data_IF_776437726050
#
_entry.id   IF_776437726050
#
_cell.length_a   1.000
_cell.length_b   1.000
_cell.length_c   1.000
_cell.angle_alpha   90.00
_cell.angle_beta   90.00
_cell.angle_gamma   90.00
#
_symmetry.space_group_name_H-M   'P 1'
#
loop_
_entity.id
_entity.type
_entity.pdbx_description
1 polymer ?
#
# COMPACT_ATOMS: atom_id res chain seq x y z
N UNK A 1 27.95 -4.18 -25.74
CA UNK A 1 27.33 -2.84 -24.91
C UNK A 1 25.73 -3.03 -24.66
N UNK A 2 24.92 -3.49 -25.96
CA UNK A 2 23.79 -3.51 -25.37
C UNK A 2 22.90 -4.34 -24.79
N UNK A 3 23.95 -5.67 -23.95
CA UNK A 3 23.80 -6.45 -23.06
C UNK A 3 24.28 -6.42 -21.95
N UNK A 4 24.74 -5.10 -21.69
CA UNK A 4 25.55 -4.87 -20.55
C UNK A 4 24.25 -4.12 -19.91
N UNK A 5 23.79 -2.85 -20.94
CA UNK A 5 22.67 -1.83 -21.08
C UNK A 5 20.94 -2.82 -20.19
N UNK A 6 20.68 -4.16 -20.71
CA UNK A 6 19.57 -4.76 -20.64
C UNK A 6 19.99 -5.36 -19.54
N UNK A 7 21.29 -5.81 -19.08
CA UNK A 7 21.39 -6.51 -17.80
C UNK A 7 21.23 -5.97 -16.36
N UNK A 8 21.78 -4.13 -16.74
CA UNK A 8 21.00 -3.67 -15.44
C UNK A 8 20.10 -2.95 -15.25
N UNK A 9 19.13 -2.87 -16.46
CA UNK A 9 17.56 -2.69 -16.19
C UNK A 9 17.02 -3.58 -15.80
N UNK A 10 17.21 -4.58 -16.33
CA UNK A 10 16.31 -5.80 -15.78
C UNK A 10 17.07 -6.43 -13.77
N UNK A 11 18.46 -6.10 -13.49
CA UNK A 11 19.24 -6.28 -12.40
C UNK A 11 18.24 -5.67 -10.89
N UNK A 12 17.53 -4.57 -11.45
CA UNK A 12 17.08 -3.67 -10.36
C UNK A 12 15.56 -4.66 -10.00
N UNK A 13 15.05 -4.99 -11.22
CA UNK A 13 13.26 -5.84 -11.33
C UNK A 13 14.31 -6.69 -10.62
N UNK A 14 15.23 -7.33 -10.62
CA UNK A 14 15.39 -9.31 -10.61
C UNK A 14 15.43 -9.31 -9.22
N UNK A 15 16.07 -8.34 -8.45
CA UNK A 15 16.36 -7.81 -6.91
C UNK A 15 14.92 -7.64 -6.33
N UNK A 16 14.55 -6.99 -6.87
CA UNK A 16 12.80 -6.72 -6.30
C UNK A 16 12.28 -7.92 -6.07
N UNK A 17 12.10 -8.82 -7.41
CA UNK A 17 11.23 -10.02 -7.00
C UNK A 17 11.93 -10.73 -6.54
N UNK A 18 13.40 -11.56 -5.75
CA UNK A 18 13.90 -12.09 -5.20
C UNK A 18 13.83 -11.42 -3.60
N UNK A 19 13.70 -10.47 -3.28
CA UNK A 19 13.40 -9.70 -2.01
C UNK A 19 11.78 -10.02 -2.03
N UNK A 20 11.04 -9.89 -2.89
CA UNK A 20 9.29 -10.19 -2.56
C UNK A 20 9.28 -11.94 -2.62
N UNK A 21 9.81 -12.71 -2.98
CA UNK A 21 9.89 -14.07 -3.03
C UNK A 21 10.78 -14.46 -0.98
N UNK A 22 11.75 -13.49 -1.24
CA UNK A 22 12.20 -14.46 0.45
C UNK A 22 11.25 -14.00 1.28
N UNK A 23 10.82 -12.39 1.78
CA UNK A 23 10.50 -11.83 2.74
C UNK A 23 8.29 -12.26 2.47
N UNK A 24 8.43 -12.55 1.46
CA UNK A 24 6.45 -12.71 1.31
C UNK A 24 6.34 -14.46 2.32
N UNK A 25 7.17 -14.93 2.68
CA UNK A 25 7.19 -16.55 3.39
C UNK A 25 6.80 -15.51 4.64
N UNK A 26 6.79 -14.68 5.45
CA UNK A 26 6.98 -14.65 6.05
C UNK A 26 5.58 -14.01 6.83
N UNK A 27 5.11 -14.41 8.29
CA UNK A 27 3.58 -14.49 8.34
C UNK A 27 3.01 -12.82 8.72
N UNK A 28 4.11 -12.37 9.50
CA UNK A 28 4.45 -10.98 10.13
C UNK A 28 4.56 -9.81 8.93
N UNK A 29 4.76 -10.15 7.97
CA UNK A 29 5.19 -9.44 6.60
C UNK A 29 3.62 -9.09 5.43
N UNK A 30 3.99 -7.91 4.70
CA UNK A 30 2.97 -7.98 3.77
C UNK A 30 3.53 -7.16 2.95
N UNK A 31 4.20 -7.08 1.76
CA UNK A 31 4.83 -6.34 1.10
C UNK A 31 4.24 -6.19 -0.83
N UNK A 32 3.90 -5.16 -1.27
CA UNK A 32 3.32 -4.80 -2.32
C UNK A 32 4.21 -3.52 -3.13
N UNK A 33 4.32 -3.99 -4.91
CA UNK A 33 4.84 -3.43 -5.42
C UNK A 33 4.31 -2.53 -5.74
N UNK A 34 4.88 -0.83 -5.40
CA UNK A 34 4.26 0.56 -5.72
C UNK A 34 4.82 0.89 -7.04
N UNK A 35 3.90 0.66 -8.08
CA UNK A 35 4.18 1.44 -9.40
C UNK A 35 3.66 3.15 -9.57
N UNK A 36 4.22 3.50 -9.49
CA UNK A 36 3.94 4.98 -9.73
C UNK A 36 4.16 5.67 -11.51
N UNK A 37 3.37 6.41 -11.51
CA UNK A 37 3.59 6.84 -12.79
C UNK A 37 2.46 8.30 -13.20
N UNK A 38 2.43 8.93 -14.12
CA UNK A 38 1.42 9.42 -15.13
C UNK A 38 0.90 9.08 -16.08
N UNK A 39 -0.31 9.64 -16.46
CA UNK A 39 -1.38 9.00 -17.49
C UNK A 39 -2.05 10.52 -18.07
N UNK A 40 -2.39 10.57 -19.12
CA UNK A 40 -3.54 11.61 -19.70
C UNK A 40 -4.87 10.90 -19.04
N UNK A 41 -5.60 11.82 -18.07
CA UNK A 41 -6.90 11.72 -18.00
C UNK A 41 -7.74 11.43 -19.46
N UNK A 42 -8.75 10.60 -19.89
CA UNK A 42 -8.96 10.19 -21.09
C UNK A 42 -10.07 11.41 -21.31
N UNK A 43 -10.57 11.75 -20.32
CA UNK A 43 -11.40 13.01 -20.25
C UNK A 43 -11.38 14.55 -20.61
N UNK A 44 -9.98 14.98 -20.15
CA UNK A 44 -9.34 15.82 -20.03
C UNK A 44 -8.12 15.99 -20.62
N UNK A 45 -7.39 15.31 -21.04
CA UNK A 45 -6.20 14.71 -21.43
C UNK A 45 -4.81 15.60 -20.47
N UNK A 46 -5.49 15.90 -19.20
CA UNK A 46 -4.55 16.48 -18.58
C UNK A 46 -3.74 15.34 -17.33
N UNK A 47 -2.21 15.36 -17.44
CA UNK A 47 -1.92 14.47 -16.49
C UNK A 47 -2.37 14.16 -15.27
N UNK A 48 -2.34 13.02 -14.79
CA UNK A 48 -3.01 12.06 -14.14
C UNK A 48 -1.95 11.33 -13.18
N UNK A 49 -1.92 11.50 -12.01
CA UNK A 49 -0.54 10.92 -11.22
C UNK A 49 -0.81 9.25 -10.44
N UNK A 50 -0.74 8.09 -10.78
CA UNK A 50 -1.35 7.25 -10.13
C UNK A 50 0.03 6.23 -9.16
N UNK A 51 -0.65 5.85 -8.10
CA UNK A 51 0.43 5.25 -7.21
C UNK A 51 0.65 5.99 -6.26
N UNK A 52 1.17 6.20 -5.11
CA UNK A 52 1.72 6.81 -4.42
C UNK A 52 2.74 8.02 -4.67
N UNK A 53 2.89 8.52 -3.32
CA UNK A 53 4.04 10.22 -4.25
C UNK A 53 4.65 9.95 -5.17
N UNK A 54 4.75 10.66 -5.53
CA UNK A 54 6.58 10.87 -6.35
C UNK A 54 7.45 10.47 -5.62
N UNK A 55 8.37 9.74 -6.01
CA UNK A 55 9.80 9.01 -5.29
C UNK A 55 9.28 8.37 -4.29
N UNK A 56 8.47 7.74 -3.89
CA UNK A 56 8.18 6.69 -2.77
C UNK A 56 8.71 5.37 -3.32
N UNK A 57 8.67 4.28 -2.23
CA UNK A 57 9.48 3.47 -2.71
C UNK A 57 9.15 2.46 -3.35
N UNK A 58 9.95 1.05 -4.48
CA UNK A 58 9.10 0.43 -4.76
C UNK A 58 8.53 -0.48 -4.63
N UNK A 59 8.83 -0.90 -2.91
CA UNK A 59 8.20 -1.92 -2.13
C UNK A 59 7.66 -1.47 -0.95
N UNK A 60 5.94 -1.29 -1.01
CA UNK A 60 5.24 -0.79 0.68
C UNK A 60 4.64 -1.98 1.06
N UNK A 61 4.63 -1.54 2.37
CA UNK A 61 3.13 -2.54 2.85
C UNK A 61 3.61 -2.02 4.78
N UNK A 62 3.55 -3.56 5.18
CA UNK A 62 3.52 -3.36 6.43
C UNK A 62 3.89 -4.66 7.18
N UNK A 63 5.08 -4.44 8.18
CA UNK A 63 4.81 -5.44 9.31
C UNK A 63 4.29 -5.37 10.66
N UNK A 64 3.44 -6.56 11.00
CA UNK A 64 2.69 -6.71 11.90
C UNK A 64 3.75 -6.65 13.44
N UNK A 65 3.59 -5.53 14.41
CA UNK A 65 4.78 -5.88 15.79
C UNK A 65 3.67 -5.92 16.96
N UNK A 66 4.64 -6.89 17.95
CA UNK A 66 3.51 -6.84 18.97
C UNK A 66 4.15 -5.75 20.06
N UNK A 67 3.14 -5.16 20.84
CA UNK A 67 3.61 -4.01 20.97
C UNK A 67 4.47 -4.09 22.63
N UNK A 68 5.67 -4.46 23.02
CA UNK A 68 6.33 -4.21 24.49
C UNK A 68 6.29 -3.12 25.23
N UNK A 69 6.65 -3.42 26.77
CA UNK A 69 6.94 -2.46 27.61
C UNK A 69 7.79 -1.54 27.57
N UNK A 70 8.50 -1.65 26.44
CA UNK A 70 10.04 -1.38 25.93
C UNK A 70 9.79 -0.18 24.98
N UNK A 71 8.96 -0.79 24.34
CA UNK A 71 8.06 0.56 23.24
C UNK A 71 7.78 1.63 23.58
N UNK A 72 6.98 1.73 25.17
CA UNK A 72 6.58 2.96 25.31
C UNK A 72 6.86 3.90 25.30
N UNK A 73 6.23 5.29 24.42
CA UNK A 73 6.63 6.27 24.67
C UNK A 73 7.33 6.89 23.24
N UNK A 74 7.19 5.59 22.35
CA UNK A 74 8.04 5.26 20.60
C UNK A 74 6.80 6.00 20.24
N UNK A 75 6.85 6.27 19.22
CA UNK A 75 5.75 6.59 18.06
C UNK A 75 6.19 5.09 16.72
N UNK A 76 4.99 4.89 16.48
CA UNK A 76 4.76 3.99 15.26
C UNK A 76 4.01 4.35 13.93
N UNK A 77 4.12 4.45 12.75
CA UNK A 77 3.28 4.55 11.67
C UNK A 77 2.10 3.51 11.87
N UNK A 78 1.21 3.73 11.57
CA UNK A 78 -0.07 2.60 11.32
C UNK A 78 -0.24 2.51 10.22
N UNK A 79 0.03 1.65 9.11
CA UNK A 79 -0.89 1.31 7.85
C UNK A 79 -2.43 1.56 7.89
N UNK A 80 -2.94 2.30 7.11
CA UNK A 80 -3.59 3.55 7.42
C UNK A 80 -4.27 2.75 5.98
N UNK A 81 -6.01 2.33 5.74
CA UNK A 81 -6.20 2.34 4.45
C UNK A 81 -7.87 2.49 4.36
N UNK A 82 -7.99 3.50 3.81
CA UNK A 82 -10.07 4.08 3.37
C UNK A 82 -10.40 3.64 2.04
N UNK A 83 -11.22 2.76 2.22
CA UNK A 83 -12.27 2.69 0.72
C UNK A 83 -13.42 3.98 0.56
N UNK A 84 -12.92 4.78 0.09
CA UNK A 84 -14.34 5.59 -0.14
C UNK A 84 -15.54 4.88 -1.12
N UNK A 85 -16.28 5.45 -0.94
CA UNK A 85 -18.21 5.05 -1.17
C UNK A 85 -18.83 6.09 -1.56
N UNK A 86 -19.41 5.77 -2.13
CA UNK A 86 -20.70 7.15 -2.14
C UNK A 86 -21.94 6.25 -1.37
N UNK A 87 -22.98 7.03 -1.08
CA UNK A 87 -24.07 6.80 0.04
C UNK A 87 -24.42 5.62 -0.30
N UNK A 88 -24.54 4.96 -1.03
CA UNK A 88 -25.01 3.56 -2.12
C UNK A 88 -24.77 3.29 -2.89
N UNK A 89 -23.19 2.95 -2.70
CA UNK A 89 -22.31 1.84 -3.21
C UNK A 89 -22.23 1.06 -2.61
N UNK A 90 -21.55 -0.35 -2.52
CA UNK A 90 -21.47 -1.53 -1.70
C UNK A 90 -19.71 -2.19 -2.00
N UNK A 91 -19.07 -2.28 -1.00
CA UNK A 91 -18.08 -3.08 -1.21
C UNK A 91 -17.98 -4.28 -2.22
N UNK A 92 -17.00 -4.48 -2.98
CA UNK A 92 -16.38 -5.45 -3.89
C UNK A 92 -15.91 -6.77 -2.79
N UNK A 93 -16.40 -8.01 -2.32
CA UNK A 93 -15.67 -8.84 -1.63
C UNK A 93 -14.41 -8.95 -1.49
N UNK A 94 -13.30 -8.45 -3.33
CA UNK A 94 -12.03 -7.95 -2.69
C UNK A 94 -11.54 -7.06 -1.69
N UNK A 95 -12.24 -6.13 -1.97
CA UNK A 95 -12.13 -4.84 -0.94
C UNK A 95 -12.52 -5.20 0.06
N UNK A 96 -13.46 -6.14 0.61
CA UNK A 96 -13.89 -6.46 1.78
C UNK A 96 -12.68 -7.23 2.44
N UNK A 97 -12.01 -8.05 1.87
CA UNK A 97 -11.08 -8.58 2.15
C UNK A 97 -9.63 -8.10 2.82
N UNK A 98 -9.43 -7.05 1.73
CA UNK A 98 -8.08 -6.34 1.91
C UNK A 98 -8.66 -5.32 3.20
N UNK A 99 -9.74 -4.73 3.45
CA UNK A 99 -9.73 -4.08 5.05
C UNK A 99 -9.89 -5.31 5.99
N UNK A 100 -10.43 -6.29 5.68
CA UNK A 100 -10.06 -7.26 6.72
C UNK A 100 -8.78 -7.74 6.87
N UNK A 101 -8.02 -7.80 6.11
CA UNK A 101 -6.60 -8.35 6.11
C UNK A 101 -5.92 -6.99 7.06
N UNK A 102 -6.14 -5.67 6.33
CA UNK A 102 -5.71 -4.76 7.58
C UNK A 102 -6.10 -4.50 8.66
N UNK A 103 -6.87 -4.93 9.02
CA UNK A 103 -7.71 -4.28 10.25
C UNK A 103 -6.68 -5.96 11.32
N UNK A 104 -6.69 -7.09 10.79
CA UNK A 104 -5.95 -8.41 11.18
C UNK A 104 -4.34 -8.17 11.67
N UNK A 105 -4.26 -7.24 10.98
CA UNK A 105 -2.65 -7.42 10.81
C UNK A 105 -1.95 -6.16 11.58
N UNK A 106 -3.45 -5.29 12.40
CA UNK A 106 -3.31 -4.31 13.42
C UNK A 106 -3.40 -3.09 12.75
N UNK A 107 -3.69 -2.68 11.74
CA UNK A 107 -3.95 -1.96 11.18
C UNK A 107 -5.38 -1.30 11.05
N UNK A 108 -5.15 0.11 10.68
CA UNK A 108 -6.25 0.92 10.52
C UNK A 108 -7.27 1.19 9.51
N UNK A 109 -8.66 0.46 9.31
CA UNK A 109 -9.33 0.71 8.04
C UNK A 109 -10.88 0.60 8.05
N UNK A 110 -11.42 1.24 7.26
CA UNK A 110 -12.36 1.40 6.72
C UNK A 110 -12.99 1.74 6.00
N UNK A 111 -14.54 2.11 5.42
CA UNK A 111 -15.80 2.62 4.51
C UNK A 111 -15.92 3.67 5.03
N UNK A 112 -15.36 5.07 4.13
CA UNK A 112 -15.98 6.39 4.69
C UNK A 112 -16.91 6.79 3.15
N UNK A 113 -18.26 6.48 3.83
CA UNK A 113 -19.19 7.61 2.77
C UNK A 113 -19.00 9.38 3.29
N UNK A 114 -18.38 9.96 3.73
CA UNK A 114 -18.27 11.39 3.97
C UNK A 114 -16.83 12.03 4.92
N UNK A 115 -16.36 12.92 4.95
CA UNK A 115 -15.18 13.02 5.74
C UNK A 115 -15.77 12.96 6.96
N UNK A 116 -16.76 13.03 7.59
CA UNK A 116 -17.16 12.74 9.54
C UNK A 116 -16.81 11.08 9.27
N UNK A 117 -17.02 10.37 8.41
CA UNK A 117 -16.98 8.70 8.35
C UNK A 117 -15.41 8.42 8.72
N UNK A 118 -14.34 9.25 7.63
CA UNK A 118 -12.69 9.02 7.70
C UNK A 118 -12.57 9.43 8.68
N UNK A 119 -12.55 10.84 9.51
CA UNK A 119 -11.96 10.92 10.33
C UNK A 119 -12.70 10.24 12.03
N UNK A 120 -13.60 9.63 11.35
CA UNK A 120 -14.02 8.67 12.88
C UNK A 120 -12.96 7.20 12.36
N UNK A 121 -12.80 6.54 11.39
CA UNK A 121 -11.73 6.02 11.27
C UNK A 121 -10.68 5.19 11.89
N UNK A 122 -10.29 6.98 11.19
CA UNK A 122 -8.80 7.56 11.79
C UNK A 122 -7.95 7.95 13.09
N UNK A 123 -9.63 8.27 13.97
CA UNK A 123 -9.24 8.15 15.58
C UNK A 123 -8.98 9.60 15.64
#
# INVERSE_FOLDING_TARGET
MRVWLLHDMNAETDIQQHIRLALGTRTDLRLFRNNTGTLPDPRTGRPVQFGLARGSADLIGWRTVTITPEMVGQQVAVFTSIEVKTPTGHLTPEQRNWLGAVRKAGGIAGVARSICDADDIVG
#
